data_IF_081044045398
#
_entry.id   IF_081044045398
#
_cell.length_a   1.000
_cell.length_b   1.000
_cell.length_c   1.000
_cell.angle_alpha   90.00
_cell.angle_beta   90.00
_cell.angle_gamma   90.00
#
_symmetry.space_group_name_H-M   'P 1'
#
loop_
_entity.id
_entity.type
_entity.pdbx_description
1 polymer ?
#
# COMPACT_ATOMS: atom_id res chain seq x y z
N UNK A 1 7.54 8.91 -4.45
CA UNK A 1 6.50 9.23 -5.21
C UNK A 1 6.41 10.56 -5.33
N UNK A 2 5.51 10.82 -4.00
CA UNK A 2 5.87 12.35 -3.24
C UNK A 2 6.80 13.48 -3.42
N UNK A 3 8.12 12.93 -3.62
CA UNK A 3 9.43 13.75 -3.39
C UNK A 3 9.26 14.36 -5.13
N UNK A 4 8.84 13.20 -5.82
CA UNK A 4 9.36 13.72 -7.36
C UNK A 4 8.13 14.62 -7.77
N UNK A 5 7.12 14.19 -7.48
CA UNK A 5 5.80 15.04 -7.78
C UNK A 5 5.98 16.97 -7.22
N UNK A 6 6.44 17.03 -5.81
CA UNK A 6 6.69 18.63 -5.66
C UNK A 6 7.85 18.63 -6.07
N UNK A 7 8.94 17.90 -6.44
CA UNK A 7 10.56 18.81 -7.10
C UNK A 7 10.45 18.94 -8.40
N UNK A 8 9.73 18.11 -9.23
CA UNK A 8 9.67 18.33 -10.68
C UNK A 8 8.25 18.68 -11.02
N UNK A 9 7.55 19.50 -11.19
CA UNK A 9 6.25 20.38 -11.17
C UNK A 9 6.57 20.28 -13.27
N UNK A 10 6.25 19.84 -13.65
CA UNK A 10 6.11 19.87 -15.13
C UNK A 10 5.73 21.81 -15.35
N UNK A 11 6.42 22.41 -16.42
CA UNK A 11 6.36 24.38 -16.35
C UNK A 11 4.57 24.56 -17.45
N UNK A 12 3.68 23.50 -17.20
CA UNK A 12 2.67 24.32 -17.16
C UNK A 12 1.75 24.80 -16.68
N UNK A 13 0.72 26.08 -16.36
CA UNK A 13 0.38 26.46 -15.11
C UNK A 13 -0.47 25.30 -14.92
N UNK A 14 -0.19 24.99 -13.14
CA UNK A 14 -1.13 24.11 -12.88
C UNK A 14 -2.23 24.66 -12.56
N UNK A 15 -3.17 23.34 -13.01
CA UNK A 15 -4.44 24.90 -13.09
C UNK A 15 -4.73 23.79 -11.35
N UNK A 16 -4.91 24.90 -10.48
CA UNK A 16 -4.68 24.56 -8.94
C UNK A 16 -6.61 23.84 -8.61
N UNK A 17 -7.58 24.40 -9.85
CA UNK A 17 -8.61 23.85 -10.21
C UNK A 17 -8.71 22.00 -10.19
N UNK A 18 -7.76 21.35 -10.78
CA UNK A 18 -8.27 20.50 -10.56
C UNK A 18 -7.36 19.56 -9.80
N UNK A 19 -7.00 20.23 -8.92
CA UNK A 19 -6.84 19.38 -7.38
C UNK A 19 -7.84 19.73 -6.62
N UNK A 20 -8.83 20.39 -6.45
CA UNK A 20 -10.06 20.31 -6.30
C UNK A 20 -10.93 18.76 -6.61
N UNK A 21 -10.74 18.12 -8.02
CA UNK A 21 -11.54 16.88 -8.39
C UNK A 21 -10.60 15.59 -7.69
N UNK A 22 -9.29 16.11 -7.52
CA UNK A 22 -8.55 14.41 -6.10
C UNK A 22 -8.80 14.86 -5.03
N UNK A 23 -9.46 16.16 -4.43
CA UNK A 23 -10.03 16.67 -3.24
C UNK A 23 -11.48 16.01 -3.34
N UNK A 24 -12.19 16.23 -4.21
CA UNK A 24 -13.39 15.36 -4.51
C UNK A 24 -13.18 13.60 -4.26
N UNK A 25 -12.87 13.11 -5.09
CA UNK A 25 -12.33 11.84 -5.37
C UNK A 25 -12.05 11.23 -3.62
N UNK A 26 -11.17 12.24 -2.63
CA UNK A 26 -11.20 11.72 -1.32
C UNK A 26 -12.56 11.87 -0.29
N UNK A 27 -13.02 12.83 -1.00
CA UNK A 27 -14.39 13.13 0.04
C UNK A 27 -15.25 12.05 -0.08
N UNK A 28 -15.62 11.65 -1.58
CA UNK A 28 -16.31 10.52 -2.13
C UNK A 28 -15.89 9.22 -1.39
N UNK A 29 -14.35 9.20 -1.76
CA UNK A 29 -14.26 7.90 -0.96
C UNK A 29 -14.81 7.68 1.06
N UNK A 30 -14.60 8.98 1.52
CA UNK A 30 -14.94 9.14 2.75
C UNK A 30 -16.44 9.08 2.96
N UNK A 31 -17.12 9.84 1.74
CA UNK A 31 -18.47 9.50 2.09
C UNK A 31 -19.21 8.13 2.03
N UNK A 32 -18.54 7.11 0.70
CA UNK A 32 -18.77 5.50 0.76
C UNK A 32 -18.49 4.66 1.92
N UNK A 33 -17.18 5.43 2.99
CA UNK A 33 -16.80 4.91 3.79
C UNK A 33 -18.06 4.88 4.99
N UNK A 34 -18.75 6.43 5.17
CA UNK A 34 -19.76 6.32 5.92
C UNK A 34 -20.54 5.81 5.67
N UNK A 35 -20.96 5.21 4.48
CA UNK A 35 -22.41 4.33 3.97
C UNK A 35 -21.98 2.51 4.25
N UNK A 36 -21.04 2.64 4.96
CA UNK A 36 -20.46 1.36 5.28
C UNK A 36 -20.57 -0.02 3.83
N UNK A 37 -20.37 0.59 3.19
CA UNK A 37 -20.22 -0.16 1.58
C UNK A 37 -19.14 -1.06 1.21
N UNK A 38 -19.35 -2.65 1.93
CA UNK A 38 -18.78 -3.77 1.73
C UNK A 38 -17.76 -4.03 0.79
N UNK A 39 -18.33 -3.72 -0.82
CA UNK A 39 -17.69 -4.04 -1.99
C UNK A 39 -16.41 -2.86 -2.51
N UNK A 40 -15.11 -3.33 -2.56
CA UNK A 40 -14.18 -2.71 -2.73
C UNK A 40 -13.74 -1.83 -3.96
N UNK A 41 -14.81 -2.60 -5.25
CA UNK A 41 -14.88 -2.27 -6.23
C UNK A 41 -15.71 -1.03 -6.22
N UNK A 42 -16.50 -0.26 -5.77
CA UNK A 42 -16.97 1.04 -5.70
C UNK A 42 -16.34 2.04 -5.73
N UNK A 43 -15.41 1.66 -4.44
CA UNK A 43 -14.07 2.68 -4.02
C UNK A 43 -13.29 3.18 -5.15
N UNK A 44 -12.95 2.10 -5.69
CA UNK A 44 -11.79 2.04 -7.02
C UNK A 44 -12.46 2.44 -7.84
N UNK A 45 -13.61 2.09 -8.79
CA UNK A 45 -13.95 2.48 -9.81
C UNK A 45 -14.40 3.43 -9.81
N UNK A 46 -15.52 4.54 -8.39
CA UNK A 46 -15.59 5.85 -8.61
C UNK A 46 -14.75 6.32 -7.83
N UNK A 47 -13.75 6.18 -7.34
CA UNK A 47 -12.96 7.19 -7.07
C UNK A 47 -11.86 7.37 -7.60
N UNK A 48 -10.96 6.28 -8.18
CA UNK A 48 -9.85 6.27 -8.99
C UNK A 48 -9.80 6.60 -10.07
N UNK A 49 -11.04 6.72 -11.02
CA UNK A 49 -10.77 7.61 -12.80
C UNK A 49 -10.89 8.99 -12.15
N UNK A 50 -11.54 9.27 -10.75
CA UNK A 50 -11.69 10.48 -10.52
C UNK A 50 -10.52 11.07 -10.17
N UNK A 51 -9.66 10.38 -8.90
CA UNK A 51 -8.13 10.88 -8.93
C UNK A 51 -7.34 10.70 -9.67
N UNK A 52 -7.67 9.61 -10.83
CA UNK A 52 -6.63 9.54 -12.07
C UNK A 52 -6.13 10.73 -12.89
N UNK A 53 -7.47 11.36 -13.27
CA UNK A 53 -8.03 12.40 -14.38
C UNK A 53 -7.31 13.92 -13.81
N UNK A 54 -7.87 14.08 -12.38
CA UNK A 54 -7.15 14.56 -11.54
C UNK A 54 -5.63 14.99 -11.64
N UNK A 55 -4.67 14.27 -10.96
CA UNK A 55 -3.57 14.17 -11.32
C UNK A 55 -2.65 14.23 -12.92
N UNK A 56 -3.29 13.41 -13.84
CA UNK A 56 -3.22 13.65 -14.58
C UNK A 56 -2.94 15.31 -15.63
N UNK A 57 -4.24 15.93 -15.03
CA UNK A 57 -4.58 17.46 -15.29
C UNK A 57 -3.64 18.21 -14.77
N UNK A 58 -3.21 17.76 -13.45
CA UNK A 58 -2.52 18.53 -12.44
C UNK A 58 -1.10 18.60 -12.68
N UNK A 59 -0.49 17.91 -13.83
CA UNK A 59 0.90 17.43 -13.84
C UNK A 59 1.41 16.69 -12.91
N UNK A 60 0.61 15.98 -12.08
CA UNK A 60 1.24 14.91 -10.95
C UNK A 60 1.18 13.64 -11.97
N UNK A 61 2.34 12.75 -11.21
CA UNK A 61 1.89 11.63 -11.82
C UNK A 61 0.66 10.73 -11.50
N UNK A 62 -0.02 10.07 -12.03
CA UNK A 62 -1.22 9.63 -12.22
C UNK A 62 -1.34 8.38 -11.41
N UNK A 63 -0.20 7.56 -11.44
CA UNK A 63 -0.17 6.21 -10.21
C UNK A 63 -0.18 7.14 -8.65
N UNK A 64 -0.05 7.89 -8.37
CA UNK A 64 -0.90 8.48 -7.08
C UNK A 64 -2.22 8.12 -6.75
N UNK A 65 -2.85 7.97 -7.89
CA UNK A 65 -4.89 8.29 -7.61
C UNK A 65 -5.05 7.43 -6.68
N UNK A 66 -4.42 5.84 -6.80
CA UNK A 66 -4.72 4.94 -5.93
C UNK A 66 -4.44 4.80 -4.55
N UNK A 67 -3.08 5.76 -4.10
CA UNK A 67 -2.50 6.18 -3.44
C UNK A 67 -3.15 6.86 -1.94
N UNK A 68 -4.07 7.86 -2.91
CA UNK A 68 -4.87 8.97 -2.19
C UNK A 68 -6.36 8.34 -1.39
N UNK A 69 -6.91 7.29 -2.68
CA UNK A 69 -7.72 6.67 -2.16
C UNK A 69 -7.99 5.78 -0.66
N UNK A 70 -7.00 4.60 -1.23
CA UNK A 70 -7.01 3.40 -0.13
C UNK A 70 -6.70 3.83 1.27
N UNK A 71 -6.48 4.79 1.30
CA UNK A 71 -6.31 5.01 3.05
C UNK A 71 -7.83 5.05 3.31
N UNK A 72 -8.48 5.44 3.00
CA UNK A 72 -10.19 6.02 2.88
C UNK A 72 -10.78 4.60 3.00
N UNK A 73 -10.27 3.48 2.70
CA UNK A 73 -11.19 2.25 2.70
C UNK A 73 -11.23 1.45 4.02
N UNK A 74 -12.63 1.02 4.60
CA UNK A 74 -12.14 0.49 5.83
C UNK A 74 -11.58 -0.60 5.94
N UNK A 75 -10.23 -0.76 6.96
CA UNK A 75 -10.17 -1.94 7.15
C UNK A 75 -10.72 -3.21 8.13
N UNK A 76 -12.27 -2.73 8.66
CA UNK A 76 -12.97 -3.54 9.76
C UNK A 76 -14.77 -2.91 9.14
N UNK A 77 -15.56 -3.79 9.13
CA UNK A 77 -16.72 -2.81 9.34
C UNK A 77 -17.56 -4.11 10.85
N UNK A 78 -17.72 -2.92 11.34
CA UNK A 78 -18.28 -3.18 12.27
C UNK A 78 -20.23 -3.47 11.75
N UNK A 79 -20.49 -4.54 12.07
CA UNK A 79 -22.60 -4.93 11.47
C UNK A 79 -23.66 -4.44 12.44
N UNK A 80 -22.69 -4.21 13.64
CA UNK A 80 -23.64 -4.52 14.76
C UNK A 80 -24.32 -2.30 15.21
N UNK A 81 -23.49 -1.75 14.55
CA UNK A 81 -24.29 -0.33 13.99
C UNK A 81 -25.02 0.06 12.86
N UNK A 82 -26.24 0.09 12.47
CA UNK A 82 -26.84 0.68 11.46
C UNK A 82 -26.02 1.35 10.90
N UNK A 83 -26.06 1.82 9.51
CA UNK A 83 -25.30 2.80 8.27
C UNK A 83 -25.89 4.18 8.86
N UNK A 84 -25.59 5.09 8.41
CA UNK A 84 -25.88 6.48 8.57
C UNK A 84 -27.07 6.88 7.79
N UNK A 85 -27.56 6.00 6.79
CA UNK A 85 -28.71 6.20 6.02
C UNK A 85 -29.65 5.26 7.05
N UNK A 86 -29.88 4.55 7.34
CA UNK A 86 -30.46 3.76 8.21
C UNK A 86 -30.41 4.52 9.80
N UNK A 87 -29.85 4.98 10.01
CA UNK A 87 -29.98 6.01 11.40
C UNK A 87 -30.96 7.32 11.08
N UNK A 88 -30.45 7.85 9.73
CA UNK A 88 -31.22 9.20 9.71
C UNK A 88 -32.62 8.40 8.91
N UNK A 89 -32.86 7.40 8.31
CA UNK A 89 -34.07 7.56 8.13
C UNK A 89 -35.15 7.16 9.36
N UNK A 90 -34.40 6.45 10.23
CA UNK A 90 -35.07 6.13 11.54
C UNK A 90 -35.68 7.21 11.54
N UNK A 91 -34.60 8.14 12.18
CA UNK A 91 -34.68 9.61 12.83
C UNK A 91 -35.51 10.45 12.03
N UNK A 92 -35.43 9.95 10.78
CA UNK A 92 -36.71 10.77 9.55
C UNK A 92 -38.39 10.36 10.27
N UNK A 93 -38.41 9.23 10.38
CA UNK A 93 -39.51 8.40 10.40
C UNK A 93 -40.46 8.59 11.97
N UNK A 94 -39.39 8.67 12.40
CA UNK A 94 -39.11 8.60 14.32
C UNK A 94 -39.82 10.17 14.77
N UNK A 95 -39.17 10.72 13.70
CA UNK A 95 -39.65 12.52 13.64
C UNK A 95 -41.21 12.85 13.57
N UNK A 96 -41.74 11.45 12.23
CA UNK A 96 -42.96 11.78 11.16
C UNK A 96 -43.80 11.04 12.09
N UNK A 97 -43.59 10.38 13.20
CA UNK A 97 -44.82 9.49 13.72
C UNK A 97 -45.21 10.44 15.21
N UNK A 98 -43.85 11.27 15.78
CA UNK A 98 -44.27 12.93 16.43
C UNK A 98 -45.27 13.90 15.69
N UNK A 99 -45.23 14.03 14.15
CA UNK A 99 -46.67 15.19 14.21
C UNK A 99 -47.90 14.23 13.58
N UNK A 100 -47.94 12.93 13.72
CA UNK A 100 -49.43 12.53 13.45
C UNK A 100 -49.66 11.71 14.70
N UNK A 101 -50.27 12.47 15.90
CA UNK A 101 -51.52 12.26 16.82
C UNK A 101 -52.64 12.81 16.67
N UNK A 102 -53.13 11.83 15.59
CA UNK A 102 -54.89 10.96 16.01
C UNK A 102 -54.85 9.84 15.24
N UNK A 103 -55.42 8.89 15.99
CA UNK A 103 -55.84 7.79 16.10
C UNK A 103 -55.52 6.33 16.01
N UNK A 104 -55.28 6.32 17.30
CA UNK A 104 -55.60 4.34 17.31
C UNK A 104 -54.74 3.14 16.42
N UNK A 105 -54.35 2.23 16.90
CA UNK A 105 -54.60 0.81 17.28
C UNK A 105 -53.94 0.12 17.15
N UNK A 106 -53.89 -1.40 18.07
CA UNK A 106 -52.59 -2.37 18.49
C UNK A 106 -53.00 -3.01 17.22
N UNK A 107 -51.70 -3.85 17.02
CA UNK A 107 -51.21 -5.03 16.79
C UNK A 107 -49.72 -5.79 17.41
N UNK A 108 -49.94 -6.87 18.06
CA UNK A 108 -48.56 -7.51 18.76
C UNK A 108 -48.22 -8.39 17.71
N UNK A 109 -46.74 -8.20 17.65
CA UNK A 109 -46.06 -9.73 16.73
C UNK A 109 -44.71 -9.84 17.46
N UNK A 110 -44.66 -10.73 18.35
CA UNK A 110 -43.72 -11.43 19.06
C UNK A 110 -42.44 -12.12 17.90
N UNK A 111 -41.47 -12.62 18.77
CA UNK A 111 -40.52 -13.38 18.58
C UNK A 111 -39.76 -13.26 17.09
N UNK A 112 -38.40 -12.68 17.37
CA UNK A 112 -37.83 -14.01 16.32
C UNK A 112 -36.57 -14.31 17.70
N UNK A 113 -36.66 -14.97 18.25
CA UNK A 113 -35.41 -15.58 18.94
C UNK A 113 -34.55 -16.18 17.62
N UNK A 114 -33.01 -16.11 18.06
CA UNK A 114 -32.51 -16.73 16.69
C UNK A 114 -30.68 -16.61 17.93
N UNK A 115 -30.45 -18.15 18.12
CA UNK A 115 -29.09 -18.31 18.80
C UNK A 115 -27.97 -17.30 18.99
N UNK A 116 -28.05 -17.23 20.42
CA UNK A 116 -26.90 -16.14 21.05
C UNK A 116 -25.66 -17.96 20.54
N UNK A 117 -24.92 -17.57 19.35
CA UNK A 117 -23.79 -18.33 19.42
C UNK A 117 -22.43 -17.63 20.10
N UNK A 118 -21.74 -18.10 21.04
CA UNK A 118 -20.96 -17.43 21.97
C UNK A 118 -19.63 -16.73 20.71
N UNK A 119 -19.07 -15.85 19.97
CA UNK A 119 -18.03 -15.63 19.81
C UNK A 119 -18.46 -15.16 18.25
N UNK A 120 -19.45 -14.47 18.07
CA UNK A 120 -19.71 -13.48 16.47
C UNK A 120 -19.35 -11.66 17.16
N UNK A 121 -18.40 -11.30 16.99
CA UNK A 121 -17.81 -9.74 17.72
C UNK A 121 -18.73 -8.87 16.76
N UNK A 122 -19.55 -9.81 15.61
CA UNK A 122 -20.10 -8.28 14.73
C UNK A 122 -18.97 -7.85 13.88
N UNK A 123 -17.75 -7.79 14.16
CA UNK A 123 -16.68 -7.54 12.73
C UNK A 123 -16.60 -8.66 12.10
N UNK A 124 -16.67 -8.04 10.62
CA UNK A 124 -16.10 -8.55 9.62
C UNK A 124 -14.40 -7.85 8.90
N UNK A 125 -13.93 -8.97 8.38
CA UNK A 125 -13.01 -8.13 7.54
C UNK A 125 -13.14 -7.55 6.33
N UNK A 126 -12.86 -5.89 6.65
CA UNK A 126 -12.82 -5.22 5.67
C UNK A 126 -12.79 -5.41 4.23
N UNK A 127 -13.39 -4.31 3.32
CA UNK A 127 -12.98 -3.85 1.87
C UNK A 127 -11.29 -3.96 1.71
N UNK A 128 -10.65 -3.46 2.68
CA UNK A 128 -9.41 -3.21 2.21
C UNK A 128 -8.73 -5.03 2.22
N UNK A 129 -8.78 -5.52 3.34
CA UNK A 129 -7.78 -6.68 3.25
C UNK A 129 -8.29 -7.52 1.60
N UNK A 130 -9.79 -7.61 1.29
CA UNK A 130 -10.45 -8.64 0.04
C UNK A 130 -9.92 -7.79 -0.82
N UNK A 131 -9.86 -6.52 -1.27
CA UNK A 131 -9.18 -5.60 -2.10
C UNK A 131 -7.30 -6.26 -2.30
N UNK A 132 -6.78 -5.81 -1.27
CA UNK A 132 -5.32 -6.54 -1.29
C UNK A 132 -4.93 -7.93 -1.65
N UNK A 133 -5.68 -9.02 -1.09
CA UNK A 133 -6.30 -10.38 -2.23
C UNK A 133 -6.04 -10.32 -3.49
N UNK A 134 -7.47 -9.24 -3.67
CA UNK A 134 -7.75 -9.78 -4.76
C UNK A 134 -6.53 -9.19 -6.11
N UNK A 135 -6.08 -8.20 -5.62
CA UNK A 135 -5.61 -7.13 -6.34
C UNK A 135 -4.00 -7.34 -6.81
N UNK A 136 -3.64 -8.43 -5.83
CA UNK A 136 -1.77 -9.07 -5.47
C UNK A 136 -1.70 -9.65 -7.02
N UNK A 137 -2.37 -10.37 -7.31
CA UNK A 137 -2.53 -11.47 -8.60
C UNK A 137 -2.35 -10.66 -9.89
N UNK A 138 -3.59 -9.62 -10.26
CA UNK A 138 -2.94 -8.77 -11.29
C UNK A 138 -1.89 -8.04 -10.90
N UNK A 139 -1.61 -7.01 -10.04
CA UNK A 139 -0.42 -6.68 -9.43
C UNK A 139 0.81 -7.41 -9.43
N UNK A 140 1.16 -8.53 -9.60
CA UNK A 140 2.42 -9.42 -9.86
C UNK A 140 2.61 -9.80 -10.90
N UNK A 141 1.27 -9.90 -11.76
CA UNK A 141 1.14 -10.23 -13.29
C UNK A 141 1.59 -8.61 -13.62
N UNK A 142 1.02 -7.67 -13.42
CA UNK A 142 1.46 -6.34 -13.76
C UNK A 142 2.71 -5.45 -13.66
N UNK A 143 3.24 -6.17 -12.22
CA UNK A 143 4.88 -5.71 -12.56
C UNK A 143 5.68 -6.50 -13.37
N UNK A 144 5.74 -8.49 -13.40
CA UNK A 144 6.08 -8.82 -14.38
C UNK A 144 5.87 -8.54 -15.54
N UNK A 145 4.90 -7.97 -16.77
CA UNK A 145 4.94 -7.17 -17.85
C UNK A 145 5.43 -5.82 -17.80
N UNK A 146 5.51 -5.23 -16.78
CA UNK A 146 5.93 -3.71 -16.43
C UNK A 146 7.73 -3.98 -16.79
N UNK A 147 8.04 -5.20 -15.69
CA UNK A 147 9.89 -5.45 -15.76
C UNK A 147 10.07 -6.22 -17.50
N UNK A 148 9.29 -6.64 -17.90
CA UNK A 148 9.81 -7.14 -19.55
C UNK A 148 9.19 -6.49 -20.47
N UNK A 149 8.61 -5.35 -20.31
CA UNK A 149 8.37 -4.27 -21.44
C UNK A 149 9.71 -3.28 -21.17
N UNK A 150 10.17 -2.64 -20.06
CA UNK A 150 10.91 -1.96 -19.60
C UNK A 150 12.63 -2.44 -19.33
N UNK A 151 12.92 -3.64 -19.70
CA UNK A 151 13.48 -4.53 -19.47
C UNK A 151 14.77 -4.85 -21.10
N UNK A 152 14.15 -4.10 -22.23
CA UNK A 152 14.77 -4.59 -23.25
C UNK A 152 15.50 -3.33 -24.10
N UNK A 153 16.84 -3.34 -23.22
CA UNK A 153 17.58 -2.45 -23.00
C UNK A 153 18.90 -3.25 -23.88
N UNK A 154 19.63 -2.74 -25.29
CA UNK A 154 20.18 -2.94 -26.07
C UNK A 154 21.99 -2.74 -25.14
N UNK A 155 22.26 -4.22 -25.19
CA UNK A 155 23.69 -4.26 -24.46
C UNK A 155 24.62 -3.93 -25.67
N UNK A 156 25.28 -2.83 -25.88
CA UNK A 156 26.25 -2.01 -26.15
C UNK A 156 27.24 -2.08 -25.07
N UNK A 157 28.49 -1.97 -26.14
CA UNK A 157 29.61 -1.79 -24.72
C UNK A 157 29.86 -0.29 -24.18
N UNK A 158 29.35 1.09 -25.26
CA UNK A 158 28.80 2.26 -25.10
C UNK A 158 27.51 2.36 -23.74
N UNK A 159 27.15 1.37 -23.51
CA UNK A 159 25.64 1.17 -22.35
C UNK A 159 26.13 1.34 -20.91
N UNK A 160 27.30 0.92 -20.92
CA UNK A 160 28.13 1.00 -19.09
C UNK A 160 28.63 2.24 -18.90
N UNK A 161 27.70 3.16 -19.20
CA UNK A 161 28.62 4.41 -18.39
C UNK A 161 28.45 4.52 -17.23
N UNK A 162 29.45 5.99 -17.26
CA UNK A 162 29.02 6.58 -15.00
C UNK A 162 27.63 6.22 -14.57
N UNK A 163 26.62 6.59 -15.50
CA UNK A 163 25.32 6.08 -14.75
C UNK A 163 25.05 4.79 -13.79
N UNK A 164 24.78 4.14 -15.15
CA UNK A 164 24.90 2.45 -14.71
C UNK A 164 25.42 2.36 -13.54
N UNK A 165 26.79 2.59 -13.10
CA UNK A 165 27.55 2.35 -12.20
C UNK A 165 27.02 2.93 -10.79
N UNK A 166 26.54 3.93 -11.07
CA UNK A 166 25.78 4.98 -9.73
C UNK A 166 24.58 4.59 -9.26
N UNK A 167 23.66 3.98 -10.34
CA UNK A 167 22.41 3.67 -9.80
C UNK A 167 22.98 2.16 -9.18
N UNK A 168 23.30 1.20 -9.44
CA UNK A 168 24.05 0.17 -9.19
C UNK A 168 24.48 0.44 -7.71
N UNK A 169 25.36 0.89 -7.56
CA UNK A 169 26.19 1.27 -6.68
C UNK A 169 25.00 1.82 -5.58
N UNK A 170 24.60 3.00 -5.84
CA UNK A 170 23.57 3.55 -5.00
C UNK A 170 22.13 2.62 -4.54
N UNK A 171 21.85 1.89 -5.50
CA UNK A 171 20.63 0.74 -4.71
C UNK A 171 21.32 -0.28 -4.05
N UNK A 172 22.38 -0.39 -4.41
CA UNK A 172 23.23 -1.81 -3.43
C UNK A 172 23.49 -1.08 -2.00
N UNK A 173 24.30 -0.09 -2.11
CA UNK A 173 25.05 0.24 -0.79
C UNK A 173 23.94 1.41 -0.30
N UNK A 174 23.46 2.01 -0.72
CA UNK A 174 22.73 3.32 -0.37
C UNK A 174 20.92 2.33 0.51
N UNK A 175 20.69 1.36 -0.11
CA UNK A 175 19.63 0.85 0.56
C UNK A 175 20.19 0.12 1.87
N UNK A 176 21.28 -0.58 1.44
CA UNK A 176 21.92 -1.64 2.86
C UNK A 176 22.31 -0.69 3.99
N UNK A 177 23.02 0.13 3.85
CA UNK A 177 23.12 1.29 4.60
C UNK A 177 22.03 1.76 5.33
N UNK A 178 21.69 2.79 4.12
CA UNK A 178 19.95 2.87 4.98
C UNK A 178 19.50 2.00 5.97
N UNK A 179 18.69 1.00 5.58
CA UNK A 179 17.98 -0.07 6.54
C UNK A 179 18.85 -0.40 7.76
N UNK A 180 20.12 -1.01 7.74
CA UNK A 180 21.15 -1.00 8.54
C UNK A 180 21.43 0.00 9.80
N UNK A 181 21.13 1.06 9.18
CA UNK A 181 21.45 2.34 9.97
C UNK A 181 20.43 2.32 10.50
N UNK A 182 19.05 2.46 10.14
CA UNK A 182 17.77 2.87 10.56
C UNK A 182 17.31 1.90 11.59
N UNK A 183 17.92 0.32 11.19
CA UNK A 183 17.04 -0.64 12.11
C UNK A 183 17.87 -0.56 13.32
N UNK A 184 19.40 0.19 13.31
CA UNK A 184 20.23 -0.01 14.26
C UNK A 184 19.78 1.48 15.29
N UNK A 185 19.52 2.35 14.95
CA UNK A 185 18.99 3.50 15.30
C UNK A 185 17.81 3.33 16.41
N UNK A 186 16.61 2.55 15.77
CA UNK A 186 15.56 2.19 15.86
C UNK A 186 15.94 1.12 17.20
N UNK A 187 16.77 0.32 17.35
CA UNK A 187 16.86 -0.31 18.07
C UNK A 187 17.72 -0.12 19.35
N UNK A 188 18.89 0.77 19.11
CA UNK A 188 19.81 1.25 19.79
C UNK A 188 18.92 2.22 20.48
N UNK A 189 18.64 3.42 19.63
CA UNK A 189 17.94 4.68 20.37
C UNK A 189 16.42 4.95 20.51
N UNK A 190 15.53 3.90 19.92
CA UNK A 190 14.11 4.27 20.10
C UNK A 190 13.72 3.12 21.38
N UNK A 191 14.91 1.94 21.85
CA UNK A 191 14.75 1.10 22.51
C UNK A 191 13.45 0.14 22.02
N UNK A 192 12.94 -0.02 20.37
CA UNK A 192 12.52 -0.91 20.13
C UNK A 192 12.93 -2.46 19.60
N UNK A 193 12.67 -2.66 20.66
CA UNK A 193 13.20 -4.62 20.47
C UNK A 193 13.37 -5.22 18.89
N UNK A 194 14.30 -6.14 18.67
CA UNK A 194 14.62 -6.79 17.27
C UNK A 194 13.32 -8.12 17.77
N UNK A 195 12.63 -8.21 16.69
CA UNK A 195 11.92 -9.48 16.34
C UNK A 195 12.34 -11.16 16.97
N UNK A 196 11.77 -11.43 17.78
CA UNK A 196 12.34 -12.62 18.42
C UNK A 196 13.52 -13.29 17.09
N UNK A 197 14.42 -13.77 17.78
CA UNK A 197 15.29 -14.77 16.78
C UNK A 197 16.17 -13.81 15.55
N UNK A 198 15.89 -12.53 15.70
CA UNK A 198 16.33 -11.42 14.55
C UNK A 198 17.88 -10.65 15.39
N UNK A 199 19.03 -11.09 15.27
CA UNK A 199 20.13 -10.63 15.24
C UNK A 199 20.36 -9.35 14.09
N UNK A 200 21.55 -8.28 15.12
CA UNK A 200 21.91 -7.37 13.29
C UNK A 200 22.50 -7.76 11.95
N UNK A 201 22.97 -9.55 12.08
CA UNK A 201 23.47 -10.01 11.34
C UNK A 201 22.42 -10.47 10.17
N UNK A 202 21.39 -10.62 10.88
CA UNK A 202 20.27 -10.30 9.94
C UNK A 202 19.68 -9.41 9.43
N UNK A 203 19.80 -8.09 10.26
CA UNK A 203 19.23 -6.88 9.83
C UNK A 203 20.47 -6.21 8.57
N UNK A 204 21.68 -6.76 8.19
CA UNK A 204 22.63 -6.13 7.35
C UNK A 204 22.06 -7.17 6.27
N UNK A 205 21.52 -8.80 6.35
CA UNK A 205 21.24 -9.85 5.28
C UNK A 205 20.20 -9.09 4.68
N UNK A 206 19.16 -8.48 5.32
CA UNK A 206 17.95 -8.35 4.78
C UNK A 206 18.01 -6.58 4.38
N UNK A 207 19.24 -6.04 4.26
CA UNK A 207 19.39 -5.07 3.87
C UNK A 207 20.00 -5.09 2.67
N UNK A 208 21.09 -6.05 2.23
CA UNK A 208 21.27 -6.85 1.10
C UNK A 208 20.15 -7.04 0.23
N UNK A 209 19.10 -7.80 0.51
CA UNK A 209 18.11 -8.32 0.18
C UNK A 209 17.52 -7.55 -0.67
N UNK A 210 17.25 -6.20 0.25
CA UNK A 210 16.16 -4.97 0.15
C UNK A 210 16.90 -4.19 -1.07
N UNK A 211 18.27 -4.62 -1.73
CA UNK A 211 19.13 -4.00 -2.90
C UNK A 211 18.47 -4.21 -3.82
N UNK A 212 17.83 -5.16 -3.97
CA UNK A 212 17.12 -5.61 -5.33
C UNK A 212 15.57 -4.45 -5.46
N UNK A 213 15.88 -3.39 -6.73
CA UNK A 213 15.08 -2.08 -6.86
C UNK A 213 14.36 -2.29 -7.96
N UNK A 214 14.96 -3.45 -8.81
CA UNK A 214 14.51 -3.95 -10.35
C UNK A 214 13.17 -2.62 -10.74
N UNK A 215 11.96 -3.11 -10.18
CA UNK A 215 10.57 -2.15 -10.55
C UNK A 215 10.51 -1.03 -10.54
N UNK A 216 10.89 -0.77 -9.10
CA UNK A 216 11.02 0.75 -8.78
C UNK A 216 11.50 1.54 -9.47
N UNK A 217 13.29 0.69 -9.14
CA UNK A 217 14.19 1.78 -9.53
C UNK A 217 13.83 2.34 -11.33
N UNK A 218 13.63 1.24 -11.74
CA UNK A 218 12.92 1.70 -13.62
C UNK A 218 12.08 2.24 -13.73
N UNK A 219 11.12 2.47 -12.84
CA UNK A 219 10.02 3.29 -12.83
C UNK A 219 10.45 4.74 -12.41
N UNK A 220 11.37 4.96 -11.59
CA UNK A 220 11.97 5.86 -10.94
C UNK A 220 12.92 6.75 -12.59
N UNK A 221 13.53 6.24 -12.60
CA UNK A 221 14.67 6.01 -14.09
C UNK A 221 14.21 6.52 -15.46
N UNK A 222 12.51 6.31 -15.15
CA UNK A 222 11.55 6.72 -16.45
C UNK A 222 11.19 7.91 -16.14
N UNK A 223 11.20 8.38 -14.78
CA UNK A 223 10.53 9.64 -14.76
C UNK A 223 11.67 10.92 -14.35
N UNK A 224 12.67 10.59 -13.92
CA UNK A 224 14.13 10.98 -13.79
C UNK A 224 14.79 11.56 -14.79
N UNK A 225 14.66 10.79 -15.95
CA UNK A 225 15.70 10.92 -17.38
C UNK A 225 15.04 11.26 -18.29
N UNK A 226 14.96 12.61 -19.01
CA UNK A 226 14.75 12.93 -20.02
C UNK A 226 15.58 12.73 -21.37
N UNK A 227 16.72 12.84 -21.56
CA UNK A 227 17.69 12.36 -22.65
C UNK A 227 17.65 10.30 -22.51
N UNK A 228 17.48 10.00 -23.47
CA UNK A 228 17.57 8.50 -24.00
C UNK A 228 18.32 7.92 -23.76
N UNK A 229 19.94 8.25 -23.88
CA UNK A 229 21.09 7.69 -23.54
C UNK A 229 21.38 7.39 -21.99
N UNK A 230 21.24 8.33 -21.18
CA UNK A 230 21.17 8.27 -19.63
C UNK A 230 20.04 7.69 -19.69
N UNK A 231 19.02 7.03 -19.99
CA UNK A 231 17.49 6.72 -19.40
C UNK A 231 18.08 5.08 -19.62
N UNK A 232 19.13 4.65 -20.55
CA UNK A 232 18.98 3.80 -21.01
C UNK A 232 20.54 3.05 -20.03
N UNK A 233 21.35 3.92 -20.10
CA UNK A 233 22.44 3.28 -18.50
C UNK A 233 21.44 2.95 -17.32
N UNK A 234 20.87 4.33 -17.04
CA UNK A 234 19.66 4.35 -15.87
C UNK A 234 19.41 2.86 -15.81
N UNK A 235 18.56 2.42 -16.46
CA UNK A 235 17.67 1.36 -16.62
C UNK A 235 18.35 -0.10 -16.56
N UNK A 236 19.95 -0.10 -17.05
CA UNK A 236 20.85 -1.11 -17.02
C UNK A 236 21.34 -1.22 -15.84
N UNK A 237 21.60 0.10 -15.06
CA UNK A 237 22.10 -0.04 -13.58
C UNK A 237 21.08 -0.33 -12.65
N UNK A 238 19.77 -0.37 -13.07
CA UNK A 238 18.35 -0.87 -11.79
C UNK A 238 18.57 -2.16 -11.97
N UNK A 239 18.83 -3.03 -13.71
CA UNK A 239 18.69 -3.93 -13.45
C UNK A 239 19.75 -5.23 -12.63
N UNK A 240 20.91 -4.49 -12.90
CA UNK A 240 22.32 -5.09 -12.26
C UNK A 240 22.20 -5.38 -10.54
N UNK A 241 20.95 -4.17 -10.51
CA UNK A 241 20.80 -4.27 -8.79
C UNK A 241 20.29 -5.97 -8.59
N UNK A 242 19.95 -6.51 -9.31
CA UNK A 242 19.51 -8.04 -9.10
C UNK A 242 20.54 -9.18 -8.40
N UNK A 243 21.67 -8.60 -8.91
CA UNK A 243 23.08 -8.66 -8.23
C UNK A 243 23.06 -9.07 -6.87
N UNK A 244 21.91 -8.24 -6.27
CA UNK A 244 22.15 -7.83 -4.64
C UNK A 244 21.51 -9.49 -4.18
N UNK A 245 20.85 -10.08 -4.66
CA UNK A 245 20.26 -11.96 -4.38
C UNK A 245 21.09 -12.60 -4.01
N UNK A 246 21.98 -13.08 -5.14
CA UNK A 246 23.02 -13.90 -4.87
C UNK A 246 24.43 -13.16 -4.13
N UNK A 247 24.42 -12.21 -3.89
CA UNK A 247 25.31 -11.19 -2.58
C UNK A 247 24.82 -11.59 -1.28
N UNK A 248 23.27 -11.60 -1.02
CA UNK A 248 23.06 -11.58 0.37
C UNK A 248 22.75 -13.31 0.82
N UNK A 249 22.67 -13.83 -0.44
CA UNK A 249 23.20 -15.53 -0.21
C UNK A 249 24.71 -15.67 0.31
N UNK A 250 25.64 -15.13 -0.49
CA UNK A 250 26.53 -15.25 0.30
C UNK A 250 27.65 -14.49 1.78
N UNK A 251 26.42 -13.24 1.91
CA UNK A 251 26.75 -12.63 3.14
C UNK A 251 26.24 -13.60 4.52
N UNK A 252 25.13 -14.04 3.76
CA UNK A 252 24.02 -15.30 4.74
C UNK A 252 24.77 -15.85 5.20
N UNK A 253 25.27 -16.92 4.15
CA UNK A 253 26.33 -17.88 4.29
C UNK A 253 27.87 -17.81 4.89
N UNK A 254 27.89 -16.49 4.85
CA UNK A 254 29.55 -16.53 5.48
C UNK A 254 29.21 -15.63 6.65
N UNK A 255 27.95 -14.86 7.31
CA UNK A 255 27.47 -14.87 8.83
C UNK A 255 26.65 -15.91 9.30
N UNK A 256 27.22 -16.82 9.34
CA UNK A 256 26.49 -18.62 9.32
C UNK A 256 25.04 -18.25 10.12
N UNK A 257 23.96 -17.86 9.46
CA UNK A 257 22.51 -17.60 9.82
C UNK A 257 21.87 -18.62 10.13
N UNK A 258 21.57 -19.06 10.82
CA UNK A 258 20.58 -19.97 11.34
C UNK A 258 19.43 -19.70 11.05
N UNK A 259 18.87 -21.43 10.71
CA UNK A 259 17.42 -20.96 9.85
C UNK A 259 16.74 -21.38 11.52
N UNK A 260 16.23 -20.31 11.71
CA UNK A 260 14.68 -20.06 12.86
C UNK A 260 13.80 -21.36 12.24
N UNK A 261 13.94 -22.27 13.01
CA UNK A 261 12.65 -23.37 12.38
C UNK A 261 10.91 -22.82 13.09
N UNK A 262 10.63 -22.57 11.43
CA UNK A 262 9.05 -22.19 11.70
C UNK A 262 7.97 -22.30 12.38
N UNK A 263 7.83 -23.36 13.43
CA UNK A 263 7.23 -24.31 14.16
C UNK A 263 6.87 -23.87 15.49
N UNK A 264 7.74 -22.86 16.19
CA UNK A 264 7.71 -22.94 17.66
C UNK A 264 7.35 -21.09 17.94
N UNK A 265 6.62 -20.27 16.97
CA UNK A 265 6.38 -18.91 17.04
C UNK A 265 5.12 -19.09 17.72
N UNK A 266 4.13 -20.01 17.39
CA UNK A 266 2.62 -19.63 17.56
C UNK A 266 2.22 -20.54 18.75
N UNK A 267 3.48 -21.01 19.70
CA UNK A 267 3.18 -22.21 21.04
C UNK A 267 3.79 -21.01 22.10
N UNK A 268 4.00 -20.10 21.90
CA UNK A 268 4.45 -19.09 23.31
C UNK A 268 3.45 -17.86 23.64
N UNK A 269 2.34 -17.69 22.52
CA UNK A 269 1.25 -16.62 22.96
C UNK A 269 0.49 -17.33 23.57
N UNK A 270 0.30 -18.84 23.94
CA UNK A 270 -1.00 -19.21 24.43
C UNK A 270 -0.39 -19.62 25.81
N UNK A 271 0.33 -19.65 25.89
CA UNK A 271 1.20 -20.24 27.80
C UNK A 271 1.69 -19.38 28.53
N UNK A 272 1.62 -17.83 28.06
CA UNK A 272 1.59 -16.64 29.04
C UNK A 272 0.24 -15.78 29.21
N UNK A 273 -0.80 -16.52 28.92
CA UNK A 273 -2.09 -16.19 29.66
C UNK A 273 -2.73 -17.43 30.47
N UNK A 274 -2.25 -18.08 31.67
CA UNK A 274 -2.63 -18.26 32.61
C UNK A 274 -2.04 -17.89 33.88
#
# INVERSE_FOLDING_TARGET
>A
MLVIAIFYPSAHQAQYLYLLLCLAACVLAFFLRTLKVKHWAWYVFLCGPLAWYGLLKASVHASLALCLVVPFMPKEIDTSEPNFFVKAWRRWRDRKADDDDDDASSECDSASDTIETPLDSGVVAGPLEKFDYDCAFWVHCGLFFFALANAGIKFTSESVGYVTLCVTASLIIGKTIGIFTFGWVASYLMRFGLPDGMTYRHLFVVGIVSGAGLTVALFVAQSAYAEPALLEEAKLGALLSVISAPLALIAGKLLRIKKVPAGEVHSDERTSSK
#
